data_IF_234624928531
#
_entry.id   IF_234624928531
#
_cell.length_a   1.000
_cell.length_b   1.000
_cell.length_c   1.000
_cell.angle_alpha   90.00
_cell.angle_beta   90.00
_cell.angle_gamma   90.00
#
_symmetry.space_group_name_H-M   'P 1'
#
loop_
_entity.id
_entity.type
_entity.pdbx_description
1 polymer ?
#
# COMPACT_ATOMS: atom_id res chain seq x y z
N UNK A 1 13.90 11.61 9.11
CA UNK A 1 13.48 11.08 8.30
C UNK A 1 12.74 12.38 7.26
N UNK A 2 12.57 12.53 5.85
CA UNK A 2 11.84 13.91 5.62
C UNK A 2 10.40 13.64 5.46
N UNK A 3 10.26 14.64 5.72
CA UNK A 3 8.46 14.61 6.10
C UNK A 3 7.86 13.91 4.72
N UNK A 4 6.52 13.82 5.07
CA UNK A 4 5.55 13.34 4.11
C UNK A 4 5.20 14.35 2.64
N UNK A 5 5.07 13.85 1.73
CA UNK A 5 4.39 14.84 0.88
C UNK A 5 2.94 15.00 1.18
N UNK A 6 2.82 16.40 0.75
CA UNK A 6 1.42 17.05 1.46
C UNK A 6 0.15 16.48 1.06
N UNK A 7 0.43 15.98 -0.14
CA UNK A 7 -0.74 15.24 -0.63
C UNK A 7 -1.23 13.37 -0.02
N UNK A 8 -0.09 13.32 1.26
CA UNK A 8 0.01 11.89 1.54
C UNK A 8 -0.47 12.14 3.37
N UNK A 9 -0.75 13.70 4.02
CA UNK A 9 -1.48 14.55 5.01
C UNK A 9 -2.64 13.47 5.56
N UNK A 10 -2.78 13.42 6.62
CA UNK A 10 -3.71 12.27 7.39
C UNK A 10 -5.01 13.34 6.82
N UNK A 11 -6.25 13.11 7.08
CA UNK A 11 -7.55 13.75 7.07
C UNK A 11 -7.43 14.00 5.41
N UNK A 12 -6.80 14.06 4.77
CA UNK A 12 -6.85 14.35 3.12
C UNK A 12 -7.75 13.63 2.31
N UNK A 13 -8.54 13.82 1.56
CA UNK A 13 -9.15 12.98 0.54
C UNK A 13 -8.06 12.74 -0.93
N UNK A 14 -7.72 11.33 -0.94
CA UNK A 14 -7.04 10.74 -2.04
C UNK A 14 -7.36 11.52 -3.30
N UNK A 15 -6.23 12.58 -4.16
CA UNK A 15 -6.84 13.25 -5.45
C UNK A 15 -6.96 12.23 -6.47
N UNK A 16 -7.80 12.48 -7.34
CA UNK A 16 -8.57 11.80 -8.28
C UNK A 16 -7.51 11.38 -9.28
N UNK A 17 -7.14 9.58 -9.15
CA UNK A 17 -6.43 9.16 -9.94
C UNK A 17 -6.39 7.68 -10.65
N UNK A 18 -5.86 7.03 -11.18
CA UNK A 18 -6.57 5.89 -11.86
C UNK A 18 -5.30 4.76 -11.94
N UNK A 19 -5.70 3.58 -11.38
CA UNK A 19 -4.65 2.70 -12.07
C UNK A 19 -5.34 1.68 -13.01
N UNK A 20 -4.72 0.36 -13.33
CA UNK A 20 -5.31 -0.22 -14.18
C UNK A 20 -5.23 -1.75 -13.87
N UNK A 21 -6.43 -2.76 -14.42
CA UNK A 21 -6.57 -3.94 -14.22
C UNK A 21 -5.51 -4.35 -15.38
N UNK A 22 -4.77 -6.05 -15.50
CA UNK A 22 -4.43 -6.35 -16.24
C UNK A 22 -4.85 -6.59 -17.42
N UNK A 23 -6.49 -6.71 -17.60
CA UNK A 23 -6.64 -6.27 -19.03
C UNK A 23 -6.79 -4.82 -19.23
N UNK A 24 -6.25 -3.94 -18.45
CA UNK A 24 -6.27 -2.63 -19.18
C UNK A 24 -7.10 -1.73 -18.74
N UNK A 25 -8.19 -2.25 -18.27
CA UNK A 25 -9.62 -1.87 -17.84
C UNK A 25 -8.58 -0.51 -16.06
N UNK A 26 -9.53 0.73 -16.65
CA UNK A 26 -9.16 2.05 -15.66
C UNK A 26 -10.22 2.17 -14.41
N UNK A 27 -9.25 1.60 -13.38
CA UNK A 27 -9.88 2.04 -11.75
C UNK A 27 -9.89 3.00 -10.80
N UNK A 28 -10.53 3.68 -10.63
CA UNK A 28 -9.97 5.29 -9.96
C UNK A 28 -9.61 3.98 -8.86
N UNK A 29 -8.74 5.15 -8.07
CA UNK A 29 -7.87 4.49 -6.88
C UNK A 29 -8.37 5.23 -5.56
N UNK A 30 -9.30 6.68 -5.69
CA UNK A 30 -9.82 7.00 -4.89
C UNK A 30 -10.80 7.19 -4.19
N UNK A 31 -11.53 5.97 -5.40
CA UNK A 31 -13.15 5.51 -4.94
C UNK A 31 -12.95 4.01 -4.39
N UNK A 32 -11.31 3.44 -4.39
CA UNK A 32 -11.54 2.11 -3.68
C UNK A 32 -12.11 1.96 -2.48
N UNK A 33 -12.24 2.67 -1.74
CA UNK A 33 -12.50 2.64 -0.17
C UNK A 33 -14.07 3.19 0.02
N UNK A 34 -14.44 3.17 -1.09
CA UNK A 34 -15.95 3.48 -0.85
C UNK A 34 -17.12 2.63 0.01
N UNK A 35 -16.51 1.30 -0.25
CA UNK A 35 -17.40 0.52 1.08
C UNK A 35 -16.64 -0.33 2.29
N UNK A 36 -15.45 0.19 2.20
CA UNK A 36 -14.49 0.47 3.92
C UNK A 36 -13.02 0.75 3.75
N UNK A 37 -12.48 0.64 4.67
CA UNK A 37 -11.43 0.64 4.56
C UNK A 37 -10.00 -0.18 3.58
N UNK A 38 -9.29 0.75 3.07
CA UNK A 38 -8.04 0.13 2.24
C UNK A 38 -7.40 0.57 2.49
N UNK A 39 -6.08 -0.57 2.58
CA UNK A 39 -4.36 0.05 2.39
C UNK A 39 -4.14 -0.38 0.87
N UNK A 40 -3.71 0.78 0.46
CA UNK A 40 -2.90 0.93 -1.04
C UNK A 40 -1.27 0.78 -0.60
N UNK A 41 -1.16 0.08 -1.70
CA UNK A 41 0.74 -0.52 -1.84
C UNK A 41 1.33 -0.07 -2.81
N UNK A 42 2.15 1.52 -2.95
CA UNK A 42 2.38 1.55 -4.64
C UNK A 42 3.78 1.15 -4.38
N UNK A 43 4.49 0.28 -5.66
CA UNK A 43 6.00 -0.20 -5.43
C UNK A 43 6.28 -0.62 -6.78
N UNK A 44 7.70 -0.52 -6.39
CA UNK A 44 8.54 -1.19 -7.96
C UNK A 44 8.98 -2.43 -7.19
N UNK A 45 9.11 -3.44 -8.05
CA UNK A 45 9.93 -4.73 -7.86
C UNK A 45 11.36 -4.48 -7.38
N UNK A 46 12.33 -3.96 -8.04
CA UNK A 46 13.65 -3.39 -8.08
C UNK A 46 13.90 -2.78 -6.74
N UNK A 47 12.76 -2.43 -5.92
CA UNK A 47 13.72 -1.61 -4.37
C UNK A 47 13.35 -2.47 -3.78
N UNK A 48 14.71 -2.42 -2.84
CA UNK A 48 15.42 -3.25 -1.51
C UNK A 48 14.46 -2.96 -0.67
N UNK A 49 13.66 -1.77 -0.79
CA UNK A 49 12.67 -1.62 0.50
C UNK A 49 11.15 -2.36 -0.01
N UNK A 50 10.85 -2.38 -0.99
CA UNK A 50 9.83 -3.32 -1.75
C UNK A 50 10.20 -4.59 -1.66
N UNK A 51 11.32 -4.98 -1.60
CA UNK A 51 11.62 -6.73 -1.36
C UNK A 51 11.60 -7.32 0.31
N UNK A 52 11.28 -6.23 1.22
CA UNK A 52 11.37 -6.02 2.08
C UNK A 52 9.63 -6.08 2.67
N UNK A 53 9.40 -5.19 2.39
CA UNK A 53 8.01 -4.83 2.37
C UNK A 53 6.49 -5.82 1.93
N UNK A 54 7.04 -6.53 0.52
CA UNK A 54 6.03 -7.37 -0.46
C UNK A 54 5.60 -8.12 0.30
N UNK A 55 6.34 -9.30 1.00
CA UNK A 55 5.77 -10.23 1.66
C UNK A 55 5.41 -10.42 3.28
N UNK A 56 5.45 -8.67 3.71
CA UNK A 56 4.84 -8.83 4.60
C UNK A 56 3.33 -7.96 4.41
N UNK A 57 3.21 -7.39 3.14
CA UNK A 57 1.39 -6.77 3.01
C UNK A 57 0.49 -7.71 2.92
N UNK A 58 0.41 -9.15 2.88
CA UNK A 58 -0.58 -10.00 2.86
C UNK A 58 -0.68 -10.04 4.67
N UNK A 59 0.10 -10.00 5.12
CA UNK A 59 -0.48 -10.15 6.55
C UNK A 59 -1.44 -9.31 7.12
N UNK A 60 -1.75 -8.63 6.84
CA UNK A 60 -2.59 -7.36 6.70
C UNK A 60 -3.77 -7.74 6.45
N UNK A 61 -4.15 -9.41 5.71
CA UNK A 61 -5.44 -9.76 5.70
C UNK A 61 -5.61 -10.60 6.92
N UNK A 62 -5.37 -10.47 8.17
CA UNK A 62 -5.44 -10.47 9.26
C UNK A 62 -6.49 -9.74 9.64
N UNK A 63 -6.94 -8.21 9.66
CA UNK A 63 -7.56 -7.61 10.03
C UNK A 63 -8.99 -7.76 8.73
N UNK A 64 -9.77 -8.33 9.05
CA UNK A 64 -10.77 -8.91 8.53
C UNK A 64 -12.00 -7.61 8.21
N UNK A 65 -12.03 -7.12 6.81
CA UNK A 65 -12.70 -6.39 6.41
C UNK A 65 -11.97 -4.97 5.63
N UNK A 66 -10.64 -5.41 5.75
CA UNK A 66 -9.42 -4.33 5.43
C UNK A 66 -9.63 -4.92 3.87
N UNK A 67 -9.44 -3.66 2.54
CA UNK A 67 -8.87 -4.41 1.07
C UNK A 67 -7.49 -3.91 1.24
N UNK A 68 -7.16 -4.78 0.58
CA UNK A 68 -5.22 -4.97 0.22
C UNK A 68 -5.02 -4.46 -1.51
N UNK A 69 -4.84 -3.71 -1.42
CA UNK A 69 -4.26 -3.00 -2.88
C UNK A 69 -2.79 -2.83 -3.45
N UNK A 70 -2.42 -3.24 -4.12
CA UNK A 70 -1.06 -3.13 -4.69
C UNK A 70 -1.01 -2.83 -6.07
N UNK A 71 -0.38 -1.19 -5.85
CA UNK A 71 -0.19 -0.46 -7.82
C UNK A 71 1.07 -0.88 -7.91
N UNK A 72 1.44 -1.33 -9.03
CA UNK A 72 2.77 -1.34 -9.77
C UNK A 72 3.56 -0.13 -10.92
N UNK A 73 4.50 -0.02 -10.49
CA UNK A 73 5.04 0.89 -11.93
C UNK A 73 6.04 -0.16 -12.70
N UNK A 74 5.89 -0.87 -12.78
CA UNK A 74 6.41 -2.63 -13.17
C UNK A 74 5.49 -2.94 -14.60
N UNK A 75 5.96 -3.46 -15.68
CA UNK A 75 5.37 -3.82 -16.24
C UNK A 75 4.83 -5.64 -16.05
N UNK A 76 3.99 -5.90 -17.25
CA UNK A 76 2.73 -7.17 -16.93
C UNK A 76 4.28 -7.76 -15.88
N UNK A 77 4.93 -8.29 -16.20
CA UNK A 77 5.61 -9.34 -16.39
C UNK A 77 6.53 -9.79 -15.08
N UNK A 78 7.27 -8.75 -14.52
CA UNK A 78 7.89 -7.83 -13.38
C UNK A 78 6.51 -8.01 -12.32
N UNK A 79 5.17 -7.30 -12.45
CA UNK A 79 4.07 -7.37 -11.51
C UNK A 79 3.71 -8.66 -10.98
N UNK A 80 3.48 -8.86 -11.87
CA UNK A 80 2.73 -10.73 -11.56
C UNK A 80 3.72 -11.57 -11.26
N UNK A 81 5.05 -11.62 -11.57
CA UNK A 81 5.86 -12.32 -10.85
C UNK A 81 6.20 -11.94 -9.34
N UNK A 82 6.73 -11.00 -9.17
CA UNK A 82 6.70 -9.98 -7.65
C UNK A 82 5.55 -10.71 -6.74
N UNK A 83 4.17 -10.25 -7.93
CA UNK A 83 2.95 -10.51 -6.62
C UNK A 83 3.04 -12.38 -6.11
N UNK A 84 3.27 -12.84 -7.39
CA UNK A 84 3.33 -14.58 -7.14
C UNK A 84 4.22 -14.70 -6.11
N UNK A 85 5.69 -14.20 -6.01
CA UNK A 85 6.98 -14.18 -5.25
C UNK A 85 6.32 -14.35 -3.91
N UNK A 86 5.98 -13.03 -3.33
CA UNK A 86 5.60 -12.38 -2.19
C UNK A 86 4.24 -13.41 -1.89
N UNK A 87 3.55 -14.52 -2.27
CA UNK A 87 2.48 -14.65 -2.15
C UNK A 87 0.67 -14.08 -1.80
N UNK A 88 0.77 -13.10 -2.73
CA UNK A 88 -0.66 -11.78 -2.89
C UNK A 88 -1.13 -12.84 -3.16
N UNK A 89 -1.52 -14.34 -3.95
CA UNK A 89 -3.14 -14.44 -4.64
C UNK A 89 -4.04 -14.01 -3.41
N UNK A 90 -5.00 -14.21 -3.67
CA UNK A 90 -6.67 -14.42 -2.82
C UNK A 90 -6.34 -13.12 -2.02
N UNK A 91 -5.04 -12.52 -1.31
CA UNK A 91 -5.27 -11.47 -0.58
C UNK A 91 -5.17 -10.13 -0.87
N UNK A 92 -4.28 -10.04 -2.08
CA UNK A 92 -3.99 -8.49 -2.79
C UNK A 92 -4.60 -8.26 -3.98
N UNK A 93 -5.42 -7.54 -4.01
CA UNK A 93 -6.08 -6.75 -5.76
C UNK A 93 -4.65 -6.49 -6.19
N UNK A 94 -3.91 -6.27 -7.48
CA UNK A 94 -2.93 -6.08 -8.29
C UNK A 94 -3.33 -5.46 -9.15
N UNK A 95 -3.20 -3.30 -9.06
CA UNK A 95 -3.07 -2.80 -10.35
C UNK A 95 -1.78 -2.32 -10.69
N UNK A 96 -1.83 -2.13 -12.00
CA UNK A 96 -0.65 -1.47 -12.74
C UNK A 96 -1.32 0.42 -12.58
N UNK A 97 0.31 1.26 -12.25
CA UNK A 97 0.61 2.39 -13.22
C UNK A 97 1.00 2.52 -13.90
N UNK A 98 1.23 2.42 -15.04
CA UNK A 98 2.10 2.56 -16.71
C UNK A 98 3.37 3.97 -16.43
N UNK A 99 4.16 3.47 -16.95
CA UNK A 99 5.19 4.90 -17.18
C UNK A 99 4.15 6.07 -18.32
N UNK A 100 4.07 7.40 -17.93
CA UNK A 100 4.81 7.78 -16.91
C UNK A 100 4.07 7.95 -15.64
N UNK A 101 3.27 6.90 -14.99
CA UNK A 101 3.23 6.89 -13.66
C UNK A 101 2.17 7.82 -12.78
N UNK A 102 1.18 8.41 -13.98
CA UNK A 102 0.66 9.07 -13.49
C UNK A 102 -0.16 9.36 -12.31
N UNK A 103 -0.73 7.92 -11.79
CA UNK A 103 -1.31 7.89 -10.33
C UNK A 103 -0.13 8.21 -9.22
N UNK A 104 0.67 7.24 -9.35
CA UNK A 104 1.98 7.44 -8.57
C UNK A 104 2.40 9.20 -8.30
N UNK A 105 2.88 9.72 -9.52
CA UNK A 105 2.51 11.33 -9.53
C UNK A 105 1.46 11.91 -8.32
N UNK A 106 0.29 11.62 -9.06
CA UNK A 106 -0.84 12.32 -8.29
C UNK A 106 -0.75 12.44 -6.75
N UNK A 107 -0.43 10.97 -6.47
CA UNK A 107 -0.77 10.63 -5.08
C UNK A 107 0.74 11.25 -4.12
N UNK A 108 1.70 11.44 -4.90
CA UNK A 108 2.94 12.30 -4.19
C UNK A 108 4.11 10.98 -3.62
N UNK A 109 3.53 9.76 -4.43
CA UNK A 109 4.59 8.52 -4.19
C UNK A 109 5.77 8.76 -4.84
N UNK A 110 6.33 9.61 -4.44
CA UNK A 110 7.99 9.92 -4.58
C UNK A 110 9.18 8.82 -4.48
N UNK A 111 8.54 8.17 -3.44
CA UNK A 111 9.53 6.36 -3.00
C UNK A 111 8.81 5.47 -2.83
N UNK A 112 9.13 4.52 -3.06
CA UNK A 112 8.69 2.60 -3.11
C UNK A 112 9.10 2.24 -1.87
N UNK A 113 8.49 1.55 -1.06
CA UNK A 113 7.12 1.55 -1.88
C UNK A 113 6.27 2.37 -1.04
N UNK A 114 5.10 2.79 -1.08
CA UNK A 114 4.64 3.98 -0.15
C UNK A 114 3.20 3.09 -0.19
N UNK A 115 3.17 3.13 1.53
CA UNK A 115 2.19 3.07 2.21
C UNK A 115 1.09 3.90 2.38
N UNK A 116 -0.31 3.92 1.77
CA UNK A 116 -1.54 4.71 2.36
C UNK A 116 -2.74 3.83 2.84
N UNK A 117 -2.85 4.01 4.02
CA UNK A 117 -4.40 4.14 4.64
C UNK A 117 -5.27 5.00 4.28
N UNK A 118 -6.75 3.93 3.82
CA UNK A 118 -7.74 4.70 3.39
C UNK A 118 -9.02 4.33 4.67
N UNK A 119 -9.65 5.68 4.81
CA UNK A 119 -10.68 4.99 5.57
C UNK A 119 -11.51 4.97 4.76
N UNK A 120 -12.89 4.42 5.13
CA UNK A 120 -14.08 4.14 4.31
C UNK A 120 -14.75 5.79 3.67
N UNK A 121 -14.76 5.71 2.56
CA UNK A 121 -15.25 7.36 2.03
C UNK A 121 -13.90 8.01 1.15
N UNK A 122 -12.57 7.43 1.50
CA UNK A 122 -11.08 7.72 0.61
C UNK A 122 -10.48 8.57 1.30
N UNK A 123 -10.58 9.18 2.41
CA UNK A 123 -9.75 10.08 3.63
C UNK A 123 -8.76 9.21 3.88
N UNK A 124 -7.83 9.65 3.49
CA UNK A 124 -6.04 9.46 4.74
C UNK A 124 -6.18 9.50 5.75
N UNK A 125 -6.50 7.88 6.09
CA UNK A 125 -5.72 7.70 7.94
C UNK A 125 -4.11 7.69 8.10
N UNK A 126 -3.69 7.25 7.45
CA UNK A 126 -2.10 7.43 7.98
C UNK A 126 -1.39 6.78 6.35
N UNK A 127 -0.17 7.00 6.33
CA UNK A 127 0.85 7.17 5.13
C UNK A 127 2.40 6.86 5.61
N UNK A 128 2.70 6.23 4.90
CA UNK A 128 4.58 5.76 5.13
C UNK A 128 5.13 5.65 3.59
N UNK A 129 6.50 5.80 3.83
CA UNK A 129 7.08 5.86 2.66
C UNK A 129 8.37 4.54 3.00
N UNK A 130 8.70 3.74 2.25
CA UNK A 130 9.93 2.77 2.42
C UNK A 130 8.95 1.87 3.55
N UNK A 131 10.46 1.19 4.00
CA UNK A 131 10.11 0.52 5.07
C UNK A 131 10.68 0.10 6.74
N UNK A 132 9.51 0.66 7.22
CA UNK A 132 9.89 0.55 8.94
C UNK A 132 8.93 0.10 9.77
N UNK A 133 9.02 -0.84 10.43
CA UNK A 133 8.51 -2.12 11.59
C UNK A 133 7.21 -1.12 12.01
N UNK A 134 8.11 0.57 13.02
CA UNK A 134 7.14 1.12 13.48
C UNK A 134 6.10 1.73 12.85
N UNK A 135 6.12 2.45 11.51
CA UNK A 135 5.34 3.05 10.59
C UNK A 135 4.12 2.02 10.28
N UNK A 136 4.18 0.65 9.82
CA UNK A 136 3.68 -0.49 9.24
C UNK A 136 3.07 -1.05 10.51
N UNK A 137 3.62 -1.31 11.69
CA UNK A 137 2.80 -1.59 12.65
C UNK A 137 1.77 -0.57 13.14
N UNK A 138 2.26 0.63 13.69
CA UNK A 138 0.94 1.89 13.28
C UNK A 138 -0.03 2.59 12.49
N UNK A 139 0.06 1.83 10.64
CA UNK A 139 -0.84 1.89 9.68
C UNK A 139 -2.04 0.50 10.44
N UNK A 140 -1.36 -0.77 10.85
CA UNK A 140 -1.87 -1.71 11.09
C UNK A 140 -2.79 -1.63 12.60
N UNK A 141 -2.41 -0.70 13.33
CA UNK A 141 -3.36 -0.53 14.64
C UNK A 141 -4.40 0.64 14.11
N UNK A 142 -3.66 1.80 13.18
CA UNK A 142 -5.05 2.22 12.86
C UNK A 142 -5.88 1.72 12.23
N UNK A 143 -5.95 0.84 11.12
CA UNK A 143 -7.11 0.20 10.38
C UNK A 143 -7.49 -0.83 11.35
N UNK A 144 -7.14 -1.43 12.10
CA UNK A 144 -7.84 -2.53 13.25
C UNK A 144 -8.67 -1.57 14.11
N UNK A 145 -8.40 -0.14 14.07
CA UNK A 145 -9.77 0.72 14.80
C UNK A 145 -10.47 1.14 14.03
N UNK A 146 -10.82 1.38 12.77
CA UNK A 146 -11.32 1.65 11.71
C UNK A 146 -12.24 0.50 11.37
N UNK A 147 -11.80 -0.73 11.78
CA UNK A 147 -12.86 -1.89 11.64
C UNK A 147 -13.34 -2.30 13.36
N UNK A 148 -12.75 -1.46 13.87
CA UNK A 148 -13.35 -1.74 15.46
C UNK A 148 -12.66 -3.07 15.97
N UNK A 149 -11.99 -3.52 15.47
CA UNK A 149 -11.08 -4.36 15.45
C UNK A 149 -9.81 -4.56 16.38
N UNK A 150 -9.17 -5.64 17.29
CA UNK A 150 -7.90 -5.78 18.41
C UNK A 150 -6.76 -5.24 16.90
N UNK A 151 -5.77 -4.63 17.79
CA UNK A 151 -4.35 -4.61 17.12
C UNK A 151 -3.79 -5.48 16.87
N UNK A 152 -3.12 -5.82 15.45
CA UNK A 152 -2.84 -6.63 14.77
C UNK A 152 -1.46 -6.44 14.81
N UNK A 153 -0.10 -7.48 15.01
CA UNK A 153 1.18 -6.73 14.97
C UNK A 153 1.56 -7.51 13.36
N UNK A 154 1.66 -6.62 12.76
CA UNK A 154 2.24 -7.29 10.99
C UNK A 154 3.69 -7.93 11.60
N UNK A 155 4.77 -6.88 11.89
CA UNK A 155 6.06 -7.47 12.17
C UNK A 155 6.24 -7.16 13.26
N UNK A 156 7.09 -8.28 13.93
CA UNK A 156 7.70 -8.26 15.57
C UNK A 156 9.10 -8.37 15.33
N UNK A 157 9.82 -7.45 16.47
CA UNK A 157 10.47 -7.35 17.02
C UNK A 157 11.58 -8.57 16.55
N UNK A 158 12.81 -8.62 16.36
CA UNK A 158 13.43 -9.70 16.41
C UNK A 158 13.32 -10.58 15.00
N UNK A 159 12.17 -10.66 13.99
CA UNK A 159 11.82 -11.00 13.00
C UNK A 159 12.91 -11.26 12.22
N UNK A 160 12.06 -11.62 10.92
CA UNK A 160 13.29 -11.65 9.72
C UNK A 160 13.17 -10.23 9.13
N UNK A 161 12.37 -9.22 9.08
CA UNK A 161 12.32 -8.08 8.33
C UNK A 161 12.86 -6.94 9.34
N UNK A 162 14.51 -6.02 9.09
CA UNK A 162 15.35 -5.43 9.11
C UNK A 162 14.03 -4.11 10.41
N UNK A 163 14.59 -3.43 10.94
CA UNK A 163 13.42 -2.24 12.02
C UNK A 163 12.96 -1.48 10.33
N UNK A 164 13.85 -0.69 9.73
CA UNK A 164 13.98 -0.20 8.58
C UNK A 164 14.60 0.04 7.37
N UNK A 165 13.99 0.16 6.42
CA UNK A 165 14.98 0.61 4.78
C UNK A 165 14.50 1.64 3.97
N UNK A 166 15.21 2.48 3.60
CA UNK A 166 14.63 3.66 2.95
C UNK A 166 13.75 2.86 1.25
N UNK A 167 13.15 3.73 0.77
CA UNK A 167 12.61 3.19 -0.48
C UNK A 167 13.60 4.08 -1.65
#
# INVERSE_FOLDING_TARGET
MPALPPQLDAGRHLPACTGREEDGTAVRLDLLAADGPVLLFVYKADCPATAVAGPVLPRFAGLDGLGLVAVSQDDDHETFGFAQACGWEGAVRVLRDPEPWRASDSLGARVTPTWVLLERGGRIAGAAEGWSREDVNGLATKAAALLGLPPLEISVEGGREPPWRPG
#
